data_IF_106558621840
#
_entry.id   IF_106558621840
#
_cell.length_a   1.000
_cell.length_b   1.000
_cell.length_c   1.000
_cell.angle_alpha   90.00
_cell.angle_beta   90.00
_cell.angle_gamma   90.00
#
_symmetry.space_group_name_H-M   'P 1'
#
loop_
_entity.id
_entity.type
_entity.pdbx_description
1 polymer ?
#
# COMPACT_ATOMS: atom_id res chain seq x y z
N UNK A 1 12.37 0.97 -7.08
CA UNK A 1 11.34 0.33 -7.64
C UNK A 1 10.61 1.44 -8.86
N UNK A 2 10.85 0.88 -10.50
CA UNK A 2 10.53 -0.47 -10.83
C UNK A 2 11.40 -0.84 -12.11
N UNK A 3 11.84 -2.04 -11.95
CA UNK A 3 13.03 -2.57 -12.81
C UNK A 3 12.35 -2.83 -14.48
N UNK A 4 10.85 -2.48 -14.34
CA UNK A 4 10.10 -1.93 -16.05
C UNK A 4 9.36 -1.10 -16.14
N UNK A 5 9.43 -0.47 -16.92
CA UNK A 5 8.87 0.97 -17.21
C UNK A 5 7.87 0.96 -18.61
N UNK A 6 6.84 -0.24 -18.57
CA UNK A 6 6.37 -0.48 -19.19
C UNK A 6 4.61 -0.36 -18.93
N UNK A 7 3.74 -0.55 -20.19
CA UNK A 7 2.66 -0.53 -20.02
C UNK A 7 1.96 -1.31 -18.67
N UNK A 8 2.41 -2.33 -18.56
CA UNK A 8 2.17 -3.51 -17.84
C UNK A 8 2.15 -3.29 -16.47
N UNK A 9 3.03 -2.07 -16.35
CA UNK A 9 3.21 -1.82 -14.42
C UNK A 9 2.71 -1.22 -14.12
N UNK A 10 1.60 -1.94 -13.15
CA UNK A 10 0.11 -1.57 -12.61
C UNK A 10 0.85 -0.68 -11.39
N UNK A 11 2.27 -1.00 -10.69
CA UNK A 11 2.76 0.27 -9.47
C UNK A 11 2.65 1.90 -10.08
N UNK A 12 3.28 2.00 -11.94
CA UNK A 12 3.14 3.04 -12.47
C UNK A 12 1.48 3.81 -12.90
N UNK A 13 0.89 2.80 -12.79
CA UNK A 13 -0.29 3.66 -13.99
C UNK A 13 -2.05 3.49 -13.32
N UNK A 14 -1.45 2.70 -12.13
CA UNK A 14 -2.57 2.16 -10.95
C UNK A 14 -2.47 2.86 -9.86
N UNK A 15 -1.62 2.34 -8.99
CA UNK A 15 -0.72 3.24 -7.67
C UNK A 15 -0.57 4.61 -7.57
N UNK A 16 0.35 5.28 -8.42
CA UNK A 16 0.95 6.55 -8.27
C UNK A 16 -0.33 7.40 -8.46
N UNK A 17 -1.07 7.41 -9.72
CA UNK A 17 -2.42 8.21 -10.02
C UNK A 17 -3.35 8.10 -8.80
N UNK A 18 -3.62 6.51 -8.18
CA UNK A 18 -4.66 6.39 -7.13
C UNK A 18 -4.45 7.07 -5.91
N UNK A 19 -2.80 7.12 -5.91
CA UNK A 19 -2.38 7.96 -4.68
C UNK A 19 -2.51 9.63 -4.70
N UNK A 20 -2.30 9.91 -5.89
CA UNK A 20 -3.11 11.66 -5.97
C UNK A 20 -5.00 11.93 -5.38
N UNK A 21 -5.64 10.87 -5.38
CA UNK A 21 -6.77 11.16 -5.36
C UNK A 21 -7.19 10.32 -3.53
N UNK A 22 -6.10 9.66 -2.90
CA UNK A 22 -6.21 9.47 -1.85
C UNK A 22 -5.15 9.23 -0.92
N UNK A 23 -4.96 10.30 0.19
CA UNK A 23 -4.18 10.49 1.08
C UNK A 23 -3.51 9.71 1.25
N UNK A 24 -4.20 8.25 2.31
CA UNK A 24 -3.65 7.12 3.48
C UNK A 24 -2.63 6.77 2.09
N UNK A 25 -2.81 6.64 0.75
CA UNK A 25 -2.31 5.91 -0.02
C UNK A 25 -0.87 6.79 -0.57
N UNK A 26 -0.62 8.32 -0.76
CA UNK A 26 -0.01 8.72 -0.78
C UNK A 26 1.01 9.02 0.34
N UNK A 27 0.50 8.64 1.70
CA UNK A 27 1.28 8.48 2.88
C UNK A 27 2.39 7.43 2.57
N UNK A 28 1.84 6.42 2.05
CA UNK A 28 2.26 4.82 2.18
C UNK A 28 3.39 5.05 0.82
N UNK A 29 3.10 5.37 -0.32
CA UNK A 29 3.48 5.50 -1.19
C UNK A 29 4.95 6.07 -0.85
N UNK A 30 4.66 7.73 -0.32
CA UNK A 30 6.09 8.46 0.00
C UNK A 30 7.27 7.58 1.23
N UNK A 31 6.25 7.16 1.76
CA UNK A 31 7.30 6.43 3.23
C UNK A 31 8.51 5.50 2.64
N UNK A 32 7.19 4.70 1.57
CA UNK A 32 8.20 3.79 0.77
C UNK A 32 8.98 4.05 -0.16
N UNK A 33 8.87 5.62 -0.56
CA UNK A 33 10.02 6.19 -1.45
C UNK A 33 10.66 6.92 -0.88
N UNK A 34 10.38 7.15 0.46
CA UNK A 34 11.59 7.93 1.34
C UNK A 34 12.39 6.99 2.20
N UNK A 35 12.31 6.35 2.43
CA UNK A 35 12.74 5.01 2.93
C UNK A 35 14.12 4.50 1.74
N UNK A 36 14.12 3.83 0.49
CA UNK A 36 14.62 3.98 -0.45
C UNK A 36 15.67 5.21 -0.20
N UNK A 37 15.10 6.32 -0.82
CA UNK A 37 16.36 7.35 -1.24
C UNK A 37 16.94 7.70 0.10
N UNK A 38 16.37 7.76 1.46
CA UNK A 38 17.24 7.39 2.59
C UNK A 38 18.38 7.07 2.85
N UNK A 39 18.52 5.08 2.40
CA UNK A 39 19.55 4.66 1.93
C UNK A 39 20.76 4.99 0.95
N UNK A 40 20.11 5.70 0.01
CA UNK A 40 21.13 6.45 -0.81
C UNK A 40 21.49 7.77 -0.54
N UNK A 41 20.77 8.20 0.04
CA UNK A 41 21.41 10.11 0.49
C UNK A 41 21.74 9.97 1.50
N UNK A 42 21.94 9.40 2.42
CA UNK A 42 22.95 9.31 3.72
C UNK A 42 22.19 9.95 4.69
N UNK A 43 20.97 9.85 4.91
CA UNK A 43 19.74 10.06 5.99
C UNK A 43 19.21 11.91 5.54
N UNK A 44 19.70 12.78 5.12
CA UNK A 44 19.41 13.78 4.59
C UNK A 44 18.19 14.47 3.82
N UNK A 45 17.01 13.83 3.63
CA UNK A 45 15.90 13.81 3.03
C UNK A 45 15.01 15.03 4.45
N UNK A 46 14.42 15.99 3.59
CA UNK A 46 13.53 17.07 4.70
C UNK A 46 12.36 16.19 5.17
N UNK A 47 12.22 14.73 4.70
CA UNK A 47 10.79 14.14 5.12
C UNK A 47 11.12 13.00 5.61
N UNK A 48 10.64 12.90 7.00
CA UNK A 48 11.20 11.56 7.81
C UNK A 48 10.33 10.14 6.95
N UNK A 49 10.59 9.03 6.87
CA UNK A 49 9.75 8.15 5.99
C UNK A 49 9.20 7.63 7.23
N UNK A 50 9.55 7.64 8.88
CA UNK A 50 8.52 6.87 9.87
C UNK A 50 7.72 7.82 10.09
N UNK A 51 7.48 9.30 9.85
CA UNK A 51 6.47 10.01 9.90
C UNK A 51 4.88 9.64 9.03
N UNK A 52 5.54 9.40 7.51
CA UNK A 52 5.00 9.16 6.33
C UNK A 52 3.69 7.66 6.97
N UNK A 53 5.03 6.73 7.41
CA UNK A 53 4.55 5.61 7.58
C UNK A 53 3.53 5.71 8.88
N UNK A 54 3.91 6.16 9.73
CA UNK A 54 2.61 6.25 10.74
C UNK A 54 1.60 6.80 10.23
N UNK A 55 1.38 8.19 9.48
CA UNK A 55 0.42 8.41 9.04
C UNK A 55 -0.47 7.63 8.07
N UNK A 56 0.51 6.82 7.21
CA UNK A 56 -0.34 5.96 6.41
C UNK A 56 -1.16 4.68 7.57
N UNK A 57 -0.35 4.24 8.58
CA UNK A 57 -1.06 3.47 9.90
C UNK A 57 -2.26 3.91 10.36
N UNK A 58 -2.38 4.85 10.88
CA UNK A 58 -3.04 5.64 11.22
C UNK A 58 -4.71 5.63 10.39
N UNK A 59 -3.81 6.10 9.24
CA UNK A 59 -5.28 6.04 7.97
C UNK A 59 -5.88 4.80 8.18
N UNK A 60 -5.10 3.74 8.14
CA UNK A 60 -5.66 2.14 7.67
C UNK A 60 -6.26 2.07 9.18
N UNK A 61 -6.32 2.39 10.79
CA UNK A 61 -6.35 2.21 11.51
C UNK A 61 -8.13 2.82 11.48
N UNK A 62 -8.07 4.14 11.67
CA UNK A 62 -9.08 4.61 11.25
C UNK A 62 -10.46 4.36 9.73
N UNK A 63 -9.60 3.31 8.99
CA UNK A 63 -10.88 2.88 7.94
C UNK A 63 -11.11 1.22 8.27
N UNK A 64 -10.98 1.06 9.54
CA UNK A 64 -10.64 -0.64 9.94
C UNK A 64 -12.17 -1.42 9.65
N UNK A 65 -13.17 -0.65 9.59
CA UNK A 65 -14.48 -1.04 9.17
C UNK A 65 -15.19 -1.22 8.12
N UNK A 66 -14.19 -2.63 7.45
CA UNK A 66 -14.43 -2.18 6.07
C UNK A 66 -15.42 -2.48 5.20
N UNK A 67 -16.47 -3.22 6.23
CA UNK A 67 -17.89 -3.36 5.76
C UNK A 67 -18.96 -2.17 5.22
N UNK A 68 -18.25 -1.23 5.99
CA UNK A 68 -18.83 0.06 6.07
C UNK A 68 -18.76 1.01 4.80
N UNK A 69 -17.54 0.78 4.32
CA UNK A 69 -16.84 1.46 3.23
C UNK A 69 -17.15 0.90 1.84
N UNK A 70 -17.52 2.32 0.70
CA UNK A 70 -17.57 1.67 -0.64
C UNK A 70 -16.38 1.00 -1.22
N UNK A 71 -16.75 0.79 -2.22
CA UNK A 71 -15.66 -0.23 -3.44
C UNK A 71 -14.06 0.40 -3.17
N UNK A 72 -14.44 1.81 -3.56
CA UNK A 72 -13.00 2.69 -4.13
C UNK A 72 -12.03 2.53 -2.31
N UNK A 73 -13.24 2.70 -1.34
CA UNK A 73 -12.18 3.15 -0.02
C UNK A 73 -11.78 1.68 -0.23
N UNK A 74 -12.41 0.55 -0.27
CA UNK A 74 -12.00 -0.66 0.38
C UNK A 74 -10.44 -0.94 -0.56
N UNK A 75 -10.63 -0.44 -1.56
CA UNK A 75 -9.40 -0.81 -3.05
C UNK A 75 -8.24 0.09 -2.01
N UNK A 76 -8.23 1.06 -1.62
CA UNK A 76 -7.65 2.28 -0.72
C UNK A 76 -6.95 1.75 0.14
N UNK A 77 -7.60 1.02 1.43
CA UNK A 77 -6.79 0.26 1.81
C UNK A 77 -6.27 -0.84 1.59
N UNK A 78 -6.65 -1.44 0.66
CA UNK A 78 -5.84 -2.94 -0.02
C UNK A 78 -4.50 -2.33 -0.44
N UNK A 79 -4.81 -1.08 -1.06
CA UNK A 79 -3.11 -0.81 -1.95
C UNK A 79 -2.53 -0.12 -0.70
N UNK A 80 -3.07 0.50 0.30
CA UNK A 80 -1.93 0.92 1.27
C UNK A 80 -1.11 -0.19 2.19
N UNK A 81 -1.84 -0.92 2.39
CA UNK A 81 -1.20 -2.37 2.91
C UNK A 81 -0.34 -2.90 2.00
N UNK A 82 -0.85 -3.27 0.99
CA UNK A 82 0.44 -3.80 -0.26
C UNK A 82 1.65 -3.05 -0.44
N UNK A 83 1.35 -1.65 -0.57
CA UNK A 83 2.45 -0.70 -0.64
C UNK A 83 3.20 -0.90 0.72
N UNK A 84 2.90 -0.46 1.73
CA UNK A 84 3.14 -0.63 3.12
C UNK A 84 4.15 -2.01 3.44
N UNK A 85 3.76 -3.51 2.66
CA UNK A 85 4.06 -4.25 2.50
C UNK A 85 5.08 -4.54 2.08
N UNK A 86 5.56 -3.93 0.62
CA UNK A 86 6.72 -4.43 -0.23
C UNK A 86 7.73 -3.13 0.26
N UNK A 87 7.50 -1.70 1.07
CA UNK A 87 8.49 -1.06 1.67
C UNK A 87 9.15 -2.37 2.73
N UNK A 88 8.29 -2.52 3.60
CA UNK A 88 9.13 -3.61 4.60
C UNK A 88 9.93 -4.90 4.22
N UNK A 89 9.13 -5.04 3.25
CA UNK A 89 10.03 -6.65 2.47
C UNK A 89 10.99 -6.13 2.11
N UNK A 90 11.80 -4.99 1.31
CA UNK A 90 12.45 -4.80 1.03
C UNK A 90 13.65 -4.38 1.83
N UNK A 91 13.19 -3.61 2.87
CA UNK A 91 13.77 -3.19 4.31
C UNK A 91 14.41 -4.27 5.03
N UNK A 92 13.75 -5.56 5.02
CA UNK A 92 13.86 -6.55 6.28
C UNK A 92 13.00 -6.17 7.63
N UNK A 93 12.13 -5.09 7.60
CA UNK A 93 11.11 -4.90 9.05
C UNK A 93 10.36 -5.62 9.44
N UNK A 94 10.74 -5.70 10.98
CA UNK A 94 10.11 -6.10 11.84
C UNK A 94 8.48 -5.93 11.56
N UNK A 95 8.17 -5.10 11.09
CA UNK A 95 6.48 -4.82 11.08
C UNK A 95 6.04 -5.54 9.70
N UNK A 96 7.00 -6.68 8.86
CA UNK A 96 6.55 -7.28 7.86
C UNK A 96 4.85 -8.40 8.63
N UNK A 97 4.74 -8.87 9.57
CA UNK A 97 3.85 -9.83 10.36
C UNK A 97 2.90 -9.17 10.78
N UNK A 98 2.71 -7.93 11.15
CA UNK A 98 1.97 -7.39 11.42
C UNK A 98 1.18 -6.70 10.43
N UNK A 99 1.66 -6.21 8.99
CA UNK A 99 0.86 -5.82 7.91
C UNK A 99 0.67 -7.06 7.10
N UNK A 100 1.10 -8.17 7.03
CA UNK A 100 0.78 -9.75 6.17
C UNK A 100 -0.39 -10.02 7.43
N UNK A 101 -0.92 -9.93 7.88
CA UNK A 101 -2.00 -10.29 9.12
C UNK A 101 -3.29 -9.57 8.97
N UNK A 102 -2.79 -8.01 8.83
CA UNK A 102 -3.70 -6.90 8.19
C UNK A 102 -4.51 -7.23 7.30
N UNK A 103 -3.47 -7.22 6.09
CA UNK A 103 -3.87 -8.15 4.57
C UNK A 103 -4.85 -8.80 4.72
N UNK A 104 -4.60 -10.05 5.49
CA UNK A 104 -5.27 -11.57 5.87
C UNK A 104 -6.76 -10.97 6.57
N UNK A 105 -6.62 -10.24 7.62
CA UNK A 105 -7.77 -9.74 8.12
C UNK A 105 -8.72 -8.77 7.12
N UNK A 106 -8.03 -7.92 6.68
CA UNK A 106 -8.84 -7.34 5.90
C UNK A 106 -8.92 -8.08 4.24
N UNK A 107 -8.99 -9.27 4.26
CA UNK A 107 -9.49 -10.15 3.04
C UNK A 107 -10.40 -11.39 3.72
N UNK A 108 -10.41 -11.24 4.64
CA UNK A 108 -11.45 -12.45 5.09
C UNK A 108 -13.07 -11.25 5.88
N UNK A 109 -12.20 -9.59 6.10
CA UNK A 109 -13.52 -8.83 6.38
C UNK A 109 -14.21 -8.71 4.85
N UNK A 110 -13.71 -8.62 3.40
CA UNK A 110 -14.62 -8.06 2.51
C UNK A 110 -15.18 -9.91 1.91
N UNK A 111 -15.04 -11.10 2.61
CA UNK A 111 -15.46 -12.05 1.63
C UNK A 111 -14.50 -12.78 0.81
N UNK A 112 -13.16 -12.26 1.62
CA UNK A 112 -12.23 -13.22 0.32
C UNK A 112 -11.17 -12.27 -0.66
N UNK A 113 -11.01 -12.87 -2.00
CA UNK A 113 -10.74 -12.03 -3.28
C UNK A 113 -11.97 -11.72 -4.12
N UNK A 114 -12.90 -12.15 -3.74
CA UNK A 114 -14.03 -11.50 -4.43
C UNK A 114 -14.27 -10.08 -3.84
N UNK A 115 -14.53 -10.09 -2.57
CA UNK A 115 -14.39 -8.81 -1.80
C UNK A 115 -13.68 -7.53 -2.72
N UNK A 116 -12.91 -7.65 -2.98
CA UNK A 116 -12.12 -6.70 -3.97
C UNK A 116 -12.38 -6.29 -4.98
N UNK A 117 -14.02 -6.22 -5.85
CA UNK A 117 -14.35 -5.64 -6.47
C UNK A 117 -13.86 -6.49 -7.58
N UNK A 118 -14.01 -5.74 -9.18
CA UNK A 118 -13.78 -5.48 -10.36
C UNK A 118 -12.75 -4.40 -10.39
N UNK A 119 -12.37 -4.59 -12.11
CA UNK A 119 -11.64 -3.81 -13.13
C UNK A 119 -9.71 -3.74 -12.64
N UNK A 120 -9.58 -2.88 -12.87
CA UNK A 120 -8.07 -3.27 -13.56
C UNK A 120 -6.79 -3.20 -11.99
N UNK A 121 -7.65 -2.15 -11.21
CA UNK A 121 -7.15 -2.25 -9.88
C UNK A 121 -7.35 -3.71 -9.09
N UNK A 122 -8.64 -4.35 -8.77
CA UNK A 122 -9.17 -5.51 -7.88
C UNK A 122 -7.99 -6.04 -8.96
N UNK A 123 -7.51 -6.48 -10.23
CA UNK A 123 -6.87 -7.63 -10.93
C UNK A 123 -5.43 -7.38 -10.26
N UNK A 124 -5.02 -6.24 -10.03
CA UNK A 124 -3.96 -5.82 -9.73
C UNK A 124 -3.65 -6.57 -8.36
N UNK A 125 -4.09 -5.94 -7.36
CA UNK A 125 -4.23 -6.27 -5.95
C UNK A 125 -4.08 -7.72 -6.12
N UNK A 126 -4.99 -8.47 -6.57
CA UNK A 126 -5.26 -9.73 -6.61
C UNK A 126 -3.85 -10.60 -7.19
N UNK A 127 -3.02 -10.07 -8.12
CA UNK A 127 -1.67 -10.53 -8.65
C UNK A 127 -0.82 -10.12 -7.98
N UNK A 128 -0.75 -9.20 -6.71
CA UNK A 128 -0.14 -9.06 -5.50
C UNK A 128 -0.28 -9.62 -4.58
N UNK A 129 -1.52 -9.75 -4.20
CA UNK A 129 -1.84 -11.14 -2.98
C UNK A 129 -1.53 -12.22 -3.20
N UNK A 130 -1.41 -12.66 -4.29
CA UNK A 130 -1.13 -14.30 -4.92
C UNK A 130 0.69 -14.32 -5.51
N UNK A 131 1.03 -13.72 -4.87
CA UNK A 131 2.75 -13.52 -5.05
C UNK A 131 3.39 -14.37 -3.98
#
# INVERSE_FOLDING_TARGET
>A
MVVMDDKYNGWRYLILPFALSDKMVMDAVLAVSTFHLSHKSGGTLPVRPDKLYAKAILGLQNRSSLDEYDMLTRQSIFVAIITLLVGVMVNGSSDFPILFHMLQSALDAVGGEGGLGNGDMANFLLRQIRK
#
